data_IF_102171836735
#
_entry.id   IF_102171836735
#
_cell.length_a   1.000
_cell.length_b   1.000
_cell.length_c   1.000
_cell.angle_alpha   90.00
_cell.angle_beta   90.00
_cell.angle_gamma   90.00
#
_symmetry.space_group_name_H-M   'P 1'
#
loop_
_entity.id
_entity.type
_entity.pdbx_description
1 polymer ?
#
# COMPACT_ATOMS: atom_id res chain seq x y z
N UNK A 1 -8.26 15.10 -18.59
CA UNK A 1 -7.77 13.80 -18.24
C UNK A 1 -6.83 12.85 -18.96
N UNK A 2 -6.20 12.57 -18.95
CA UNK A 2 -5.57 11.53 -20.09
C UNK A 2 -5.80 9.91 -19.45
N UNK A 3 -6.31 9.00 -20.34
CA UNK A 3 -6.63 7.37 -20.11
C UNK A 3 -5.45 6.80 -19.30
N UNK A 4 -6.06 5.66 -18.15
CA UNK A 4 -5.17 5.13 -17.99
C UNK A 4 -4.28 4.55 -18.64
N UNK A 5 -4.39 3.87 -19.75
CA UNK A 5 -2.96 3.26 -20.62
C UNK A 5 -2.01 4.40 -20.47
N UNK A 6 -2.26 5.64 -21.11
CA UNK A 6 -1.40 6.87 -20.81
C UNK A 6 -0.92 6.91 -19.45
N UNK A 7 -1.37 6.93 -18.65
CA UNK A 7 -0.95 7.15 -17.18
C UNK A 7 0.06 6.04 -16.89
N UNK A 8 -0.63 4.94 -17.15
CA UNK A 8 -0.17 3.81 -16.75
C UNK A 8 1.96 3.59 -17.27
N UNK A 9 1.96 4.58 -18.94
CA UNK A 9 3.47 4.80 -19.05
C UNK A 9 3.78 5.99 -18.56
N UNK A 10 3.32 6.79 -18.56
CA UNK A 10 3.92 8.57 -18.37
C UNK A 10 3.70 9.14 -17.06
N UNK A 11 2.63 8.72 -16.21
CA UNK A 11 2.64 8.81 -14.58
C UNK A 11 3.60 9.00 -13.92
N UNK A 12 4.27 9.34 -13.04
CA UNK A 12 5.16 9.84 -12.20
C UNK A 12 6.90 10.23 -12.51
N UNK A 13 6.87 10.55 -14.03
CA UNK A 13 8.08 11.17 -14.19
C UNK A 13 7.42 12.19 -15.56
N UNK A 14 8.36 13.60 -15.27
CA UNK A 14 8.81 14.23 -16.63
C UNK A 14 9.94 13.90 -17.19
N UNK A 15 9.91 14.12 -18.31
CA UNK A 15 11.91 14.15 -19.24
C UNK A 15 12.74 15.46 -18.49
N UNK A 16 13.61 14.96 -18.07
CA UNK A 16 14.82 16.06 -17.00
C UNK A 16 15.26 17.08 -18.56
N UNK A 17 15.72 17.99 -18.33
CA UNK A 17 15.78 19.36 -18.61
C UNK A 17 17.36 19.35 -20.06
N UNK A 18 18.05 18.67 -18.99
CA UNK A 18 19.45 17.88 -19.71
C UNK A 18 19.53 17.15 -20.66
N UNK A 19 18.89 16.09 -20.85
CA UNK A 19 19.13 14.86 -21.71
C UNK A 19 17.47 14.77 -22.49
N UNK A 20 16.50 14.54 -21.61
CA UNK A 20 15.09 14.54 -21.73
C UNK A 20 14.92 13.07 -22.22
N UNK A 21 15.26 12.10 -21.76
CA UNK A 21 15.16 10.67 -21.38
C UNK A 21 13.31 10.49 -21.36
N UNK A 22 12.84 9.81 -22.30
CA UNK A 22 11.58 9.54 -21.95
C UNK A 22 11.10 8.46 -21.06
N UNK A 23 12.05 7.53 -20.88
CA UNK A 23 11.85 6.55 -19.91
C UNK A 23 12.33 6.84 -18.74
N UNK A 24 12.47 6.84 -17.59
CA UNK A 24 13.04 6.79 -16.18
C UNK A 24 14.79 6.63 -16.07
N UNK A 25 15.12 7.13 -15.96
CA UNK A 25 16.43 6.62 -16.34
C UNK A 25 17.24 5.99 -14.57
N UNK A 26 17.74 5.05 -14.90
CA UNK A 26 18.30 4.24 -13.64
C UNK A 26 19.59 4.93 -12.98
N UNK A 27 18.73 5.35 -11.89
CA UNK A 27 19.81 5.97 -11.12
C UNK A 27 20.60 5.45 -9.77
N UNK A 28 21.66 4.62 -10.26
CA UNK A 28 22.50 3.56 -9.39
C UNK A 28 23.75 4.20 -8.25
N UNK A 29 23.09 5.48 -8.07
CA UNK A 29 23.90 6.08 -7.31
C UNK A 29 24.09 5.98 -6.22
N UNK A 30 25.05 6.06 -5.12
CA UNK A 30 24.78 5.89 -3.49
C UNK A 30 24.50 7.38 -2.80
N UNK A 31 25.15 8.34 -3.08
CA UNK A 31 25.25 9.27 -2.58
C UNK A 31 24.95 11.07 -4.25
N UNK A 32 24.59 11.91 -3.98
CA UNK A 32 23.93 12.88 -4.29
C UNK A 32 24.89 14.14 -3.94
N UNK A 33 25.49 15.25 -4.94
CA UNK A 33 25.68 15.83 -5.08
C UNK A 33 24.84 17.44 -3.82
N UNK A 34 25.58 17.93 -3.02
CA UNK A 34 24.93 18.97 -2.63
C UNK A 34 25.50 20.45 -3.20
N UNK A 35 24.36 21.60 -3.77
CA UNK A 35 25.17 23.02 -3.48
C UNK A 35 25.64 23.78 -2.83
N UNK A 36 25.65 23.45 -1.74
CA UNK A 36 25.90 23.98 -0.28
C UNK A 36 25.68 23.37 1.12
N UNK A 37 25.80 23.89 2.18
CA UNK A 37 25.38 22.74 3.48
C UNK A 37 23.80 22.86 3.39
N UNK A 38 23.52 21.45 3.70
CA UNK A 38 21.80 20.86 3.48
C UNK A 38 21.13 21.45 2.24
N UNK A 39 21.98 22.12 1.04
CA UNK A 39 21.72 22.52 0.05
C UNK A 39 21.15 21.28 -1.29
N UNK A 40 20.19 20.82 -1.21
CA UNK A 40 20.15 19.24 -1.40
C UNK A 40 19.48 19.53 -3.38
N UNK A 41 20.36 19.08 -4.35
CA UNK A 41 20.18 19.13 -5.81
C UNK A 41 19.00 17.84 -5.81
N UNK A 42 18.03 18.77 -6.21
CA UNK A 42 16.83 17.52 -6.41
C UNK A 42 15.60 17.47 -5.39
N UNK A 43 16.35 17.43 -4.25
CA UNK A 43 16.12 16.87 -2.76
C UNK A 43 16.51 15.72 -2.75
N UNK A 44 18.00 14.93 -2.98
CA UNK A 44 18.20 14.07 -3.11
C UNK A 44 19.98 13.93 -2.46
N UNK A 45 20.25 13.01 -1.16
CA UNK A 45 21.38 13.12 -0.35
C UNK A 45 21.50 11.75 -0.71
N UNK A 46 21.09 10.88 -0.19
CA UNK A 46 21.41 9.56 -0.45
C UNK A 46 20.56 8.26 -0.57
N UNK A 47 20.70 7.48 -1.15
CA UNK A 47 19.99 6.59 -2.18
C UNK A 47 19.11 5.81 -1.08
N UNK A 48 19.63 5.77 -0.33
CA UNK A 48 18.52 4.67 0.97
C UNK A 48 17.32 5.82 1.61
N UNK A 49 17.64 7.37 1.58
CA UNK A 49 16.83 7.85 2.12
C UNK A 49 15.97 8.24 0.17
N UNK A 50 16.32 8.19 -0.57
CA UNK A 50 15.67 8.84 -1.38
C UNK A 50 16.75 8.62 -2.65
N UNK A 51 15.97 8.37 -3.59
CA UNK A 51 16.21 7.94 -5.24
C UNK A 51 15.25 8.25 -6.06
N UNK A 52 15.92 9.03 -7.70
CA UNK A 52 14.71 9.79 -8.12
C UNK A 52 14.14 8.26 -9.00
N UNK A 53 14.57 7.14 -8.90
CA UNK A 53 14.28 5.82 -9.54
C UNK A 53 12.95 5.24 -9.04
N UNK A 54 13.30 5.69 -7.58
CA UNK A 54 12.18 4.79 -6.73
C UNK A 54 10.90 6.27 -6.59
N UNK A 55 11.38 7.29 -6.43
CA UNK A 55 10.03 8.38 -6.60
C UNK A 55 9.52 7.80 -7.98
N UNK A 56 10.18 8.14 -9.09
CA UNK A 56 9.06 7.63 -10.02
C UNK A 56 8.11 6.84 -10.11
N UNK A 57 8.59 5.44 -9.62
CA UNK A 57 7.73 4.37 -9.51
C UNK A 57 6.65 4.80 -8.28
N UNK A 58 7.03 5.42 -7.27
CA UNK A 58 6.15 5.73 -6.38
C UNK A 58 5.36 6.77 -6.57
N UNK A 59 5.95 7.92 -7.37
CA UNK A 59 5.00 8.73 -7.87
C UNK A 59 3.69 7.89 -8.90
N UNK A 60 3.97 7.15 -9.77
CA UNK A 60 3.59 6.23 -10.63
C UNK A 60 2.65 5.44 -10.11
N UNK A 61 2.57 5.01 -9.16
CA UNK A 61 1.37 4.03 -8.19
C UNK A 61 0.89 4.79 -7.54
N UNK A 62 1.22 5.81 -6.80
CA UNK A 62 0.03 7.10 -6.46
C UNK A 62 -0.88 7.42 -7.19
N UNK A 63 -0.37 8.02 -8.21
CA UNK A 63 -1.14 8.64 -9.91
C UNK A 63 -2.57 7.51 -10.11
N UNK A 64 -1.78 6.23 -10.52
CA UNK A 64 -3.06 5.27 -10.73
C UNK A 64 -3.91 4.62 -9.69
N UNK A 65 -3.54 4.74 -8.22
CA UNK A 65 -4.20 4.73 -7.30
C UNK A 65 -5.33 5.61 -7.07
N UNK A 66 -4.73 6.73 -7.76
CA UNK A 66 -5.17 8.18 -6.93
C UNK A 66 -5.09 8.86 -5.62
N UNK A 67 -3.71 8.04 -4.85
CA UNK A 67 -3.38 8.19 -3.89
C UNK A 67 -2.47 9.93 -3.82
N UNK A 68 -2.41 10.55 -2.96
CA UNK A 68 -1.57 11.70 -2.61
C UNK A 68 0.22 11.23 -2.34
N UNK A 69 0.38 9.80 -2.29
CA UNK A 69 1.71 9.76 -1.59
C UNK A 69 1.68 8.00 -2.30
N UNK A 70 2.70 7.10 -2.41
CA UNK A 70 3.43 5.68 -2.33
C UNK A 70 4.37 6.18 -1.68
N UNK A 71 4.61 4.89 -0.82
CA UNK A 71 6.27 4.39 -0.89
C UNK A 71 6.38 3.53 -0.90
N UNK A 72 7.61 2.86 -1.44
CA UNK A 72 8.30 1.51 -2.59
C UNK A 72 9.41 0.77 -0.97
N UNK A 73 8.69 -0.55 -0.89
CA UNK A 73 9.88 -1.00 -0.51
C UNK A 73 10.48 -2.36 -0.68
N UNK A 74 11.37 -3.05 -0.51
CA UNK A 74 11.78 -4.14 -1.25
C UNK A 74 11.44 -5.39 -1.44
N UNK A 75 10.32 -5.64 -0.93
CA UNK A 75 8.96 -6.31 -1.14
C UNK A 75 7.58 -6.22 -0.85
N UNK A 76 6.69 -6.40 -1.26
CA UNK A 76 5.11 -6.53 -0.75
C UNK A 76 5.01 -6.63 0.44
N UNK A 77 5.96 -7.82 1.33
CA UNK A 77 5.74 -8.39 2.47
C UNK A 77 6.21 -7.20 3.66
N UNK A 78 6.86 -6.58 3.08
CA UNK A 78 8.02 -5.70 4.03
C UNK A 78 7.07 -3.93 3.42
N UNK A 79 6.20 -4.00 2.69
CA UNK A 79 4.98 -3.06 2.46
C UNK A 79 4.14 -3.26 3.58
N UNK A 80 3.67 -4.43 4.04
CA UNK A 80 2.56 -4.95 4.74
C UNK A 80 3.46 -4.96 6.22
N UNK A 81 4.38 -4.93 6.29
CA UNK A 81 5.30 -5.40 8.14
C UNK A 81 5.27 -3.74 8.55
N UNK A 82 5.74 -2.77 7.80
CA UNK A 82 5.27 -1.38 7.66
C UNK A 82 4.65 -0.99 7.93
N UNK A 83 3.37 -1.40 7.13
CA UNK A 83 1.64 -0.55 7.17
C UNK A 83 1.23 -1.13 8.70
N UNK A 84 1.68 -2.05 8.93
CA UNK A 84 0.91 -2.52 10.20
C UNK A 84 1.79 -1.96 11.46
N UNK A 85 3.28 -1.79 11.06
CA UNK A 85 3.60 -1.51 12.47
C UNK A 85 3.54 0.12 12.77
N UNK A 86 2.96 0.77 11.37
CA UNK A 86 2.86 2.49 11.51
C UNK A 86 1.40 2.55 12.65
N UNK A 87 0.50 1.21 11.55
CA UNK A 87 -0.91 1.61 12.19
C UNK A 87 -1.54 0.78 13.60
N UNK A 88 -0.46 -0.03 14.04
CA UNK A 88 -0.90 -0.71 15.30
C UNK A 88 0.21 -0.82 16.39
N UNK A 89 0.09 -0.71 17.49
CA UNK A 89 0.77 -0.92 18.67
C UNK A 89 0.41 -2.09 19.69
N UNK A 90 1.06 -2.31 21.25
CA UNK A 90 0.93 -3.46 21.58
C UNK A 90 -0.63 -2.85 22.05
N UNK A 91 -1.57 -4.09 22.54
CA UNK A 91 -2.70 -3.52 23.06
C UNK A 91 -3.98 -3.28 22.31
N UNK A 92 -3.60 -2.97 20.36
CA UNK A 92 -4.48 -3.17 19.58
C UNK A 92 -5.09 -4.01 19.44
N UNK A 93 -6.01 -4.10 18.54
CA UNK A 93 -7.10 -4.98 17.80
C UNK A 93 -6.78 -4.97 16.36
N UNK A 94 -6.76 -6.02 15.58
CA UNK A 94 -6.66 -6.22 13.69
C UNK A 94 -7.80 -7.20 13.71
N UNK A 95 -8.79 -6.69 12.80
CA UNK A 95 -9.82 -7.52 11.87
C UNK A 95 -9.09 -7.59 10.82
N UNK A 96 -8.92 -9.26 10.32
CA UNK A 96 -8.40 -9.60 9.11
C UNK A 96 -9.36 -10.93 8.46
N UNK A 97 -9.09 -10.83 6.84
CA UNK A 97 -9.64 -12.01 6.33
C UNK A 97 -9.23 -13.07 6.78
N UNK A 98 -10.54 -14.18 6.89
CA UNK A 98 -10.24 -15.47 6.64
C UNK A 98 -9.45 -16.14 5.41
N UNK A 99 -9.20 -15.29 4.25
CA UNK A 99 -8.78 -15.95 3.11
C UNK A 99 -7.66 -14.82 2.78
N UNK A 100 -7.00 -14.35 3.44
CA UNK A 100 -5.69 -13.63 3.39
C UNK A 100 -4.65 -14.41 2.91
N UNK A 101 -3.70 -13.69 1.87
CA UNK A 101 -2.71 -14.06 1.79
C UNK A 101 -1.86 -14.86 2.85
N UNK A 102 -1.35 -16.10 2.79
CA UNK A 102 -0.66 -16.74 3.99
C UNK A 102 0.51 -16.08 4.37
N UNK A 103 1.21 -15.17 3.77
CA UNK A 103 2.41 -14.40 4.45
C UNK A 103 1.39 -13.50 5.38
N UNK A 104 0.57 -12.46 5.33
CA UNK A 104 -0.12 -11.64 5.58
C UNK A 104 -1.17 -12.34 7.43
N UNK A 105 -1.47 -13.54 7.05
CA UNK A 105 -1.68 -13.97 7.67
C UNK A 105 -0.70 -14.69 8.94
N UNK A 106 0.33 -15.06 8.54
CA UNK A 106 1.32 -15.58 9.46
C UNK A 106 1.91 -14.48 10.39
N UNK A 107 2.09 -13.55 9.39
CA UNK A 107 3.09 -12.19 9.67
C UNK A 107 1.92 -11.86 11.16
N UNK A 108 0.66 -11.80 11.16
CA UNK A 108 -0.23 -11.27 12.17
C UNK A 108 -0.26 -12.48 13.47
N UNK A 109 -0.66 -13.43 12.89
CA UNK A 109 -0.61 -14.42 13.66
C UNK A 109 0.75 -15.11 14.38
N UNK A 110 1.72 -15.45 14.28
CA UNK A 110 2.88 -15.54 14.63
C UNK A 110 3.87 -13.88 15.22
N UNK A 111 3.60 -13.00 14.59
CA UNK A 111 4.63 -11.74 15.26
C UNK A 111 3.85 -11.00 15.75
N UNK A 112 2.58 -10.26 15.47
CA UNK A 112 2.04 -9.25 15.68
C UNK A 112 1.09 -9.80 17.24
N UNK A 113 0.82 -10.88 17.20
CA UNK A 113 0.04 -11.48 18.52
C UNK A 113 1.39 -11.16 19.26
N UNK A 114 2.45 -12.04 18.66
CA UNK A 114 3.36 -12.21 20.17
C UNK A 114 3.61 -10.71 20.51
N UNK A 115 3.80 -9.36 19.83
CA UNK A 115 4.09 -8.27 20.10
C UNK A 115 2.65 -7.49 20.73
N UNK A 116 1.67 -8.22 21.39
CA UNK A 116 0.12 -8.06 22.04
C UNK A 116 -0.59 -7.44 20.83
N UNK A 117 -0.55 -7.79 20.12
CA UNK A 117 -1.91 -7.28 18.90
C UNK A 117 -2.83 -8.71 19.16
N UNK A 118 -4.21 -8.09 19.44
CA UNK A 118 -4.98 -8.75 19.22
C UNK A 118 -5.58 -8.74 17.90
N UNK A 119 -6.11 -10.15 17.71
CA UNK A 119 -6.91 -10.09 16.04
C UNK A 119 -8.14 -11.07 16.10
N UNK A 120 -9.39 -10.58 15.45
CA UNK A 120 -10.10 -11.61 14.51
C UNK A 120 -10.37 -11.81 12.94
N UNK A 121 -10.53 -12.99 12.97
CA UNK A 121 -10.69 -13.51 11.49
C UNK A 121 -11.95 -13.64 10.98
N UNK A 122 -12.42 -13.36 9.91
CA UNK A 122 -13.77 -12.64 9.67
C UNK A 122 -13.71 -13.27 7.96
N UNK A 123 -15.20 -13.78 7.32
CA UNK A 123 -15.46 -13.65 5.94
C UNK A 123 -15.25 -11.87 5.77
N UNK A 124 -14.30 -11.95 5.22
CA UNK A 124 -14.66 -10.36 4.20
C UNK A 124 -15.60 -10.20 3.22
N UNK A 125 -16.37 -11.53 3.16
CA UNK A 125 -17.77 -11.31 2.08
C UNK A 125 -18.58 -10.57 2.97
N UNK A 126 -18.87 -10.83 3.95
CA UNK A 126 -20.14 -10.12 5.08
C UNK A 126 -19.64 -9.21 5.83
N UNK A 127 -20.03 -8.17 5.19
CA UNK A 127 -19.74 -6.92 6.01
C UNK A 127 -20.58 -6.51 7.27
N UNK A 128 -21.63 -7.59 7.70
CA UNK A 128 -21.94 -7.36 8.82
C UNK A 128 -21.25 -7.69 10.30
N UNK A 129 -20.66 -9.46 9.32
CA UNK A 129 -19.69 -10.07 10.33
C UNK A 129 -18.35 -9.16 10.36
N UNK A 130 -17.87 -8.43 9.77
CA UNK A 130 -17.36 -7.22 9.53
C UNK A 130 -17.27 -6.11 10.42
N UNK A 131 -18.27 -5.50 10.66
CA UNK A 131 -19.03 -5.16 11.58
C UNK A 131 -19.62 -4.97 13.10
N UNK A 132 -19.51 -6.54 13.56
CA UNK A 132 -19.63 -7.60 14.78
C UNK A 132 -18.28 -7.45 15.67
N UNK A 133 -17.07 -7.99 14.31
CA UNK A 133 -15.60 -8.18 14.85
C UNK A 133 -14.89 -6.62 15.28
N UNK A 134 -15.77 -5.35 15.08
CA UNK A 134 -14.81 -4.35 15.19
C UNK A 134 -15.31 -4.61 16.29
N UNK A 135 -14.00 -3.77 17.68
CA UNK A 135 -14.10 -3.49 18.98
C UNK A 135 -13.55 -2.18 19.17
N UNK A 136 -13.80 -1.66 20.57
CA UNK A 136 -13.03 -0.65 20.96
C UNK A 136 -11.68 0.08 20.82
N UNK A 137 -10.55 -0.81 20.57
CA UNK A 137 -9.21 -0.96 20.19
C UNK A 137 -9.12 -1.73 19.11
N UNK A 138 -10.25 -1.71 18.00
CA UNK A 138 -9.65 -2.48 16.49
C UNK A 138 -8.92 -1.03 15.73
N UNK A 139 -7.72 -1.16 14.96
CA UNK A 139 -7.28 0.27 14.60
C UNK A 139 -7.21 -0.02 13.18
N UNK A 140 -6.97 -1.64 13.08
CA UNK A 140 -7.07 -2.02 11.16
C UNK A 140 -8.23 -3.21 10.61
N UNK A 141 -8.43 -2.54 9.51
CA UNK A 141 -9.30 -3.78 9.11
C UNK A 141 -8.40 -4.14 7.83
N UNK A 142 -8.11 -5.24 7.79
CA UNK A 142 -7.05 -5.60 6.82
C UNK A 142 -8.07 -6.35 5.48
N UNK A 143 -8.39 -6.07 4.39
CA UNK A 143 -8.75 -6.79 3.36
C UNK A 143 -8.34 -7.26 2.05
N UNK A 144 -8.13 -8.46 1.69
CA UNK A 144 -7.49 -8.72 0.56
C UNK A 144 -8.48 -9.11 -0.71
N UNK A 145 -8.77 -8.13 -1.74
CA UNK A 145 -9.87 -8.90 -2.62
C UNK A 145 -9.50 -8.38 -4.17
N UNK A 146 -9.72 -9.34 -4.87
CA UNK A 146 -9.59 -10.45 -4.55
C UNK A 146 -8.99 -11.51 -3.84
N UNK A 147 -8.84 -12.48 -3.31
CA UNK A 147 -8.34 -12.91 -2.39
C UNK A 147 -7.62 -14.48 -2.57
N UNK A 148 -6.36 -14.72 -2.45
CA UNK A 148 -5.16 -15.37 -2.69
C UNK A 148 -5.86 -16.64 -1.71
N UNK A 149 -5.67 -18.02 -1.70
CA UNK A 149 -6.12 -18.44 -3.05
C UNK A 149 -7.29 -18.43 -3.68
N UNK A 150 -8.48 -18.24 -3.03
CA UNK A 150 -9.92 -18.75 -3.28
C UNK A 150 -10.77 -17.76 -4.11
N UNK A 151 -10.25 -16.49 -4.21
CA UNK A 151 -10.64 -15.29 -5.12
C UNK A 151 -11.95 -14.92 -4.94
N UNK A 152 -11.99 -14.75 -3.25
CA UNK A 152 -12.57 -14.32 -2.36
C UNK A 152 -13.24 -12.43 -2.77
N UNK A 153 -14.27 -12.12 -3.18
CA UNK A 153 -14.82 -10.46 -3.44
C UNK A 153 -15.18 -9.82 -2.27
N UNK A 154 -14.85 -9.21 -1.62
CA UNK A 154 -15.49 -8.14 -0.59
C UNK A 154 -15.86 -7.03 -1.35
N UNK A 155 -16.66 -6.52 -0.82
CA UNK A 155 -17.71 -5.04 -0.96
C UNK A 155 -17.00 -4.03 -0.56
N UNK A 156 -15.66 -3.02 -0.31
CA UNK A 156 -15.23 -2.21 0.05
C UNK A 156 -15.62 -1.12 0.41
N UNK A 157 -16.48 -1.05 -0.51
CA UNK A 157 -17.67 0.20 0.18
C UNK A 157 -18.56 0.06 1.31
N UNK A 158 -19.07 -1.06 1.55
CA UNK A 158 -19.89 -1.48 2.36
C UNK A 158 -19.05 -1.88 3.14
N UNK A 159 -17.80 -2.28 3.67
CA UNK A 159 -16.77 -2.27 4.74
C UNK A 159 -16.38 -1.17 5.38
N UNK A 160 -15.81 -0.30 4.20
CA UNK A 160 -15.70 1.35 4.42
C UNK A 160 -16.83 1.75 5.08
N UNK A 161 -18.00 1.62 5.09
CA UNK A 161 -19.59 2.02 5.79
C UNK A 161 -19.47 1.71 7.21
N UNK A 162 -18.85 0.28 7.40
CA UNK A 162 -19.28 -0.58 9.09
C UNK A 162 -17.89 -0.31 9.80
N UNK A 163 -16.25 0.27 9.37
CA UNK A 163 -15.45 0.39 9.50
C UNK A 163 -14.88 0.86 10.76
N UNK A 164 -16.19 2.21 11.45
CA UNK A 164 -15.90 3.24 12.40
C UNK A 164 -15.16 3.76 12.86
N UNK A 165 -13.43 3.79 13.55
CA UNK A 165 -13.00 4.68 13.45
C UNK A 165 -11.47 3.83 13.41
N UNK A 166 -11.83 2.23 12.69
CA UNK A 166 -10.43 1.81 12.50
C UNK A 166 -10.12 2.02 11.01
N UNK A 167 -8.96 2.02 10.49
CA UNK A 167 -8.71 2.14 9.36
C UNK A 167 -8.48 1.31 8.93
N UNK A 168 -9.26 1.05 7.13
CA UNK A 168 -9.25 0.06 6.31
C UNK A 168 -8.20 -0.04 5.26
N UNK A 169 -7.62 -1.13 5.29
CA UNK A 169 -6.37 -1.26 4.68
C UNK A 169 -6.62 -1.78 3.46
N UNK A 170 -6.63 -1.63 2.25
CA UNK A 170 -6.83 -3.24 1.13
C UNK A 170 -5.91 -3.46 0.53
N UNK A 171 -4.84 -4.45 0.71
CA UNK A 171 -4.45 -4.96 -0.33
C UNK A 171 -4.99 -5.38 -1.92
N UNK A 172 -4.84 -4.68 -2.68
CA UNK A 172 -5.11 -4.10 -3.90
C UNK A 172 -4.37 -5.16 -4.95
N UNK A 173 -3.17 -6.18 -4.79
CA UNK A 173 -2.46 -6.86 -5.47
C UNK A 173 -3.10 -7.79 -6.76
N UNK A 174 -4.11 -8.40 -6.43
CA UNK A 174 -4.81 -8.86 -7.65
C UNK A 174 -5.28 -8.15 -8.74
N UNK A 175 -6.38 -7.41 -8.39
CA UNK A 175 -6.99 -6.47 -8.98
C UNK A 175 -6.10 -5.49 -9.75
N UNK A 176 -4.99 -4.69 -8.76
CA UNK A 176 -4.63 -3.72 -9.63
C UNK A 176 -5.38 -2.36 -9.95
N UNK A 177 -4.56 -1.03 -9.64
CA UNK A 177 -5.47 -0.02 -10.43
C UNK A 177 -6.24 -0.02 -11.64
N UNK A 178 -6.32 -0.80 -12.49
CA UNK A 178 -6.79 -1.05 -13.69
C UNK A 178 -8.19 -1.51 -13.38
N UNK A 179 -8.72 -2.49 -12.23
CA UNK A 179 -9.53 -2.86 -11.92
C UNK A 179 -10.35 -2.85 -11.04
N UNK A 180 -9.60 -2.17 -10.14
CA UNK A 180 -10.17 -1.51 -8.94
C UNK A 180 -9.46 -0.45 -8.26
N UNK A 181 -9.96 0.22 -7.31
CA UNK A 181 -9.34 1.68 -6.85
C UNK A 181 -9.89 1.50 -5.72
N UNK A 182 -9.15 1.39 -4.88
CA UNK A 182 -9.74 1.23 -3.12
C UNK A 182 -10.29 2.89 -2.62
N UNK A 183 -9.26 3.70 -3.00
CA UNK A 183 -9.06 5.01 -1.89
C UNK A 183 -10.46 5.05 -2.62
N UNK A 184 -10.95 5.27 -3.81
CA UNK A 184 -12.44 6.05 -4.69
C UNK A 184 -13.86 4.97 -3.91
N UNK A 185 -13.50 4.31 -2.81
CA UNK A 185 -14.12 3.17 -2.44
C UNK A 185 -14.33 3.09 -0.75
N UNK A 186 -13.44 3.97 -0.37
CA UNK A 186 -13.53 4.39 1.21
C UNK A 186 -12.28 4.01 1.94
N UNK A 187 -11.61 3.32 1.48
CA UNK A 187 -10.12 3.07 1.83
C UNK A 187 -9.03 3.79 2.30
N UNK A 188 -8.23 3.70 3.45
CA UNK A 188 -7.36 4.60 3.89
C UNK A 188 -6.21 4.34 3.13
N UNK A 189 -6.05 2.90 3.19
CA UNK A 189 -4.23 2.11 2.94
C UNK A 189 -4.30 1.12 1.53
N UNK A 190 -3.85 1.66 0.46
CA UNK A 190 -3.39 0.10 -0.30
C UNK A 190 -2.39 -0.14 -0.24
N UNK A 191 -1.99 -1.26 -0.55
CA UNK A 191 -1.25 -2.43 -0.48
C UNK A 191 -0.79 -2.96 -1.81
N UNK A 192 0.59 -3.15 -2.47
CA UNK A 192 0.65 -3.70 -3.69
C UNK A 192 1.79 -4.85 -3.37
N UNK A 193 1.70 -5.99 -3.70
CA UNK A 193 2.98 -6.94 -4.36
C UNK A 193 3.59 -6.78 -5.83
N UNK A 194 4.18 -5.49 -5.93
CA UNK A 194 4.49 -5.26 -7.43
C UNK A 194 4.96 -6.42 -8.31
N UNK A 195 5.45 -7.13 -7.36
CA UNK A 195 5.51 -9.11 -8.16
C UNK A 195 4.63 -9.28 -8.50
N UNK A 196 3.41 -8.93 -8.58
CA UNK A 196 2.66 -9.63 -9.84
C UNK A 196 1.99 -8.95 -10.82
N UNK A 197 1.11 -7.87 -10.88
CA UNK A 197 0.56 -7.33 -12.16
C UNK A 197 0.63 -5.64 -12.08
N UNK A 198 1.63 -5.21 -11.35
CA UNK A 198 1.80 -3.54 -11.55
C UNK A 198 3.77 -4.14 -12.32
#
# INVERSE_FOLDING_TARGET
>A
MTGFATDAIHAGYEPDSLYGPINTPIYASTTFAQDGLAQLRGGYEYTRVGNPTVTALENAVAALEGAEYAVAYSSGMAAIDVALRVLLKPGDHIVVSNDAYGGTYRLIQQVFTQWGVDNTVVDMTDPEAVAAAVQDNTKVIWVETPTNPMLGIADIEAIAAVKQHAALVVDNTFASPYLQKPFELGADVVVHSTTKYI
#
